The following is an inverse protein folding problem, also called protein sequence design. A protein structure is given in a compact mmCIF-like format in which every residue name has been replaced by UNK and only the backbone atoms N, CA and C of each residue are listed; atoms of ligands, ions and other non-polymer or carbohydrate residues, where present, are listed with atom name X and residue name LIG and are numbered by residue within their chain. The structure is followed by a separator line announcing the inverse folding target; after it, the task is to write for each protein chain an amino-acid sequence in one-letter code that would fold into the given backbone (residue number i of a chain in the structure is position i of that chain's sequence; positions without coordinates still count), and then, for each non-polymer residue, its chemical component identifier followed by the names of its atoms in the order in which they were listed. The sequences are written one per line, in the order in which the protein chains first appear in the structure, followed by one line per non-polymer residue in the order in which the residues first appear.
data_IF_450121402915
#
_entry.id   IF_450121402915
#
_cell.length_a   1.000
_cell.length_b   1.000
_cell.length_c   1.000
_cell.angle_alpha   90.00
_cell.angle_beta   90.00
_cell.angle_gamma   90.00
#
_symmetry.space_group_name_H-M   'P 1'
#
loop_
_entity.id
_entity.type
_entity.pdbx_description
1 polymer ?
#
# COMPACT_ATOMS: atom_id res chain seq x y z
N UNK A 1 29.19 -1.74 3.15
CA UNK A 1 28.47 -0.97 3.44
C UNK A 1 28.36 0.66 3.43
N UNK A 2 27.27 1.01 2.85
CA UNK A 2 27.34 2.58 3.09
C UNK A 2 27.32 2.91 4.10
N UNK A 3 28.33 4.06 4.63
CA UNK A 3 28.70 4.80 5.58
C UNK A 3 28.18 6.56 5.44
N UNK A 4 26.91 6.68 4.94
CA UNK A 4 26.14 7.76 4.88
C UNK A 4 24.65 7.59 5.60
N UNK A 5 25.10 7.81 7.39
CA UNK A 5 23.38 8.03 7.70
C UNK A 5 22.54 9.38 6.73
N UNK A 6 22.06 9.20 6.29
CA UNK A 6 20.96 10.47 5.87
C UNK A 6 20.82 10.88 7.04
N UNK A 7 20.69 11.97 7.10
CA UNK A 7 20.41 13.35 8.15
C UNK A 7 19.33 14.10 7.33
N UNK A 8 18.38 14.72 7.94
CA UNK A 8 17.15 14.99 7.41
C UNK A 8 17.69 16.45 6.46
N UNK A 9 18.77 16.98 6.57
CA UNK A 9 19.11 17.94 5.28
C UNK A 9 19.31 17.55 4.29
N UNK A 10 20.36 16.47 4.67
CA UNK A 10 20.62 15.54 3.56
C UNK A 10 19.69 15.04 2.79
N UNK A 11 18.52 14.59 2.89
CA UNK A 11 17.64 14.24 2.21
C UNK A 11 16.64 15.47 1.78
N UNK A 12 16.81 16.61 2.30
CA UNK A 12 16.08 17.64 2.01
C UNK A 12 16.32 17.80 0.97
N UNK A 13 17.40 17.85 0.17
CA UNK A 13 18.49 18.23 -0.61
C UNK A 13 18.42 17.34 -1.67
N UNK A 14 17.57 16.12 -1.58
CA UNK A 14 17.66 15.27 -2.28
C UNK A 14 15.82 15.10 -2.83
N UNK A 15 15.10 16.52 -2.29
CA UNK A 15 13.84 16.22 -2.79
C UNK A 15 13.74 16.68 -4.30
N UNK A 16 12.36 16.18 -4.80
CA UNK A 16 12.44 16.91 -6.18
C UNK A 16 10.35 16.89 -6.61
N UNK A 17 10.03 17.41 -7.48
CA UNK A 17 8.84 17.33 -7.58
C UNK A 17 8.27 15.95 -8.31
N UNK A 18 6.76 15.65 -7.88
CA UNK A 18 6.46 14.72 -8.52
C UNK A 18 5.11 14.57 -8.21
N UNK A 19 4.78 14.51 -10.02
CA UNK A 19 3.12 14.96 -10.27
C UNK A 19 2.70 13.28 -11.15
N UNK A 20 1.68 12.80 -10.78
CA UNK A 20 1.55 11.41 -11.38
C UNK A 20 0.17 11.41 -10.95
N UNK A 21 0.24 9.47 -11.19
CA UNK A 21 -0.35 8.98 -10.77
C UNK A 21 -0.28 7.46 -10.57
N UNK A 22 -1.22 6.65 -9.70
CA UNK A 22 -1.01 4.88 -9.86
C UNK A 22 -1.77 4.25 -9.25
N UNK A 23 -1.35 3.18 -8.87
CA UNK A 23 -2.73 2.62 -8.98
C UNK A 23 -2.53 1.34 -7.30
N UNK A 24 -4.05 1.24 -6.69
CA UNK A 24 -3.70 0.56 -5.31
C UNK A 24 -4.52 -0.40 -5.45
N UNK A 25 -4.60 -1.47 -5.25
CA UNK A 25 -5.51 -2.66 -5.32
C UNK A 25 -6.30 -2.74 -3.73
N UNK A 26 -7.61 -2.57 -3.26
CA UNK A 26 -8.40 -3.07 -2.22
C UNK A 26 -9.09 -3.92 -2.43
N UNK A 27 -9.67 -4.58 -1.45
CA UNK A 27 -10.72 -5.68 -1.13
C UNK A 27 -12.36 -4.78 -2.54
N UNK A 28 -12.76 -5.73 -2.95
CA UNK A 28 -14.09 -5.52 -3.84
C UNK A 28 -14.43 -4.81 -2.84
N UNK A 29 -15.19 -3.70 -3.09
CA UNK A 29 -15.78 -2.59 -2.46
C UNK A 29 -17.59 -3.10 -2.65
N UNK A 30 -17.92 -3.99 -3.54
CA UNK A 30 -19.02 -4.21 -3.36
C UNK A 30 -19.53 -5.93 -2.65
N UNK A 31 -18.96 -6.11 -1.96
CA UNK A 31 -19.06 -7.25 -1.38
C UNK A 31 -19.33 -6.99 0.62
N UNK A 32 -20.74 -7.20 0.98
CA UNK A 32 -20.59 -7.03 2.23
C UNK A 32 -19.94 -8.23 2.79
N UNK A 33 -18.39 -8.27 3.16
CA UNK A 33 -18.18 -9.05 4.09
C UNK A 33 -18.31 -9.89 5.41
N UNK A 34 -19.24 -8.82 6.17
CA UNK A 34 -20.10 -9.08 7.70
C UNK A 34 -21.27 -9.62 7.09
N UNK A 35 -21.81 -10.09 6.34
CA UNK A 35 -22.92 -10.58 5.76
C UNK A 35 -23.17 -12.28 6.30
N UNK A 36 -21.71 -12.87 5.83
CA UNK A 36 -21.11 -14.14 6.05
C UNK A 36 -21.19 -14.51 7.36
N UNK A 37 -20.48 -13.47 8.11
CA UNK A 37 -20.16 -13.72 10.18
C UNK A 37 -21.94 -13.19 10.29
N UNK A 38 -22.67 -12.87 10.39
CA UNK A 38 -23.72 -12.86 10.68
C UNK A 38 -25.13 -13.68 9.69
N UNK A 39 -24.61 -14.77 9.21
CA UNK A 39 -25.06 -16.08 8.27
C UNK A 39 -26.10 -15.27 7.95
N UNK A 40 -26.46 -14.25 7.03
CA UNK A 40 -27.17 -13.75 6.34
C UNK A 40 -28.50 -12.79 6.91
N UNK A 41 -28.36 -12.42 8.28
CA UNK A 41 -29.21 -11.82 8.84
C UNK A 41 -28.98 -10.07 9.06
N UNK A 42 -29.89 -9.49 8.63
CA UNK A 42 -30.02 -7.96 7.79
C UNK A 42 -29.80 -7.14 9.45
N UNK A 43 -30.58 -7.45 10.25
CA UNK A 43 -30.49 -7.09 12.04
C UNK A 43 -28.87 -6.82 12.44
N UNK A 44 -28.38 -8.11 12.79
CA UNK A 44 -26.73 -8.83 12.89
C UNK A 44 -26.03 -7.74 12.25
N UNK A 45 -26.38 -7.98 11.20
CA UNK A 45 -25.15 -7.17 10.17
C UNK A 45 -25.16 -5.43 10.73
N UNK A 46 -26.31 -4.79 10.55
CA UNK A 46 -26.54 -2.92 11.06
C UNK A 46 -25.75 -3.05 12.07
N UNK A 47 -26.42 -4.60 13.43
CA UNK A 47 -25.28 -3.95 14.52
C UNK A 47 -23.78 -4.20 14.09
N UNK A 48 -23.27 -5.34 13.56
CA UNK A 48 -21.91 -5.23 13.72
C UNK A 48 -21.30 -4.13 12.65
N UNK A 49 -22.00 -3.73 11.47
CA UNK A 49 -21.47 -2.84 11.44
C UNK A 49 -21.42 -1.17 11.76
N UNK A 50 -22.19 -0.73 12.62
CA UNK A 50 -22.62 0.10 13.68
C UNK A 50 -20.92 -0.13 14.81
N UNK A 51 -21.03 -1.44 15.19
CA UNK A 51 -19.87 -1.37 16.15
C UNK A 51 -18.34 -1.98 15.06
N UNK A 52 -18.47 -1.80 14.39
CA UNK A 52 -16.85 -1.81 13.26
C UNK A 52 -16.75 -0.67 13.19
N UNK A 53 -17.68 0.35 12.66
CA UNK A 53 -17.73 2.52 12.91
C UNK A 53 -16.84 2.71 13.49
N UNK A 54 -18.03 2.17 15.29
CA UNK A 54 -17.41 3.01 16.26
C UNK A 54 -15.89 2.76 16.66
N UNK A 55 -15.50 1.69 16.06
CA UNK A 55 -14.15 0.74 16.42
C UNK A 55 -12.74 1.66 15.97
N UNK A 56 -13.61 2.30 14.88
CA UNK A 56 -12.48 2.48 13.52
C UNK A 56 -11.63 3.88 14.14
N UNK A 57 -10.69 3.95 14.49
CA UNK A 57 -9.48 5.08 14.71
C UNK A 57 -10.02 6.32 13.92
N UNK A 58 -10.24 7.56 14.86
CA UNK A 58 -10.32 8.68 13.91
C UNK A 58 -9.58 8.85 12.84
N UNK A 59 -9.87 9.75 11.75
CA UNK A 59 -9.13 10.25 11.03
C UNK A 59 -8.41 11.22 11.29
N UNK A 60 -6.82 11.42 10.45
CA UNK A 60 -6.15 12.92 11.07
C UNK A 60 -7.14 13.86 10.27
N UNK A 61 -6.95 14.72 11.25
CA UNK A 61 -6.78 16.15 10.02
C UNK A 61 -7.03 16.52 8.84
N UNK A 62 -5.35 16.67 8.62
CA UNK A 62 -5.11 16.53 7.74
C UNK A 62 -5.52 15.69 6.03
N UNK A 63 -5.91 14.58 6.83
CA UNK A 63 -6.89 13.76 5.84
C UNK A 63 -8.02 13.57 5.54
N UNK A 64 -8.82 14.69 6.30
CA UNK A 64 -10.02 15.52 5.80
C UNK A 64 -10.14 15.65 4.58
N UNK A 65 -11.69 15.37 4.46
CA UNK A 65 -12.43 15.69 2.58
C UNK A 65 -11.54 14.91 1.76
N UNK A 66 -10.60 14.10 1.80
CA UNK A 66 -10.12 13.48 0.87
C UNK A 66 -11.10 12.52 0.46
N UNK A 67 -11.13 11.47 -0.76
CA UNK A 67 -12.26 10.86 -0.74
C UNK A 67 -11.40 9.09 0.32
N UNK A 68 -12.74 8.19 0.79
CA UNK A 68 -12.29 7.21 1.45
C UNK A 68 -11.33 6.39 1.34
N UNK A 69 -11.00 5.77 -0.04
CA UNK A 69 -9.92 4.97 -0.38
C UNK A 69 -8.78 5.62 -0.54
N UNK A 70 -8.45 7.24 -0.34
CA UNK A 70 -7.45 7.83 -0.48
C UNK A 70 -7.16 8.20 1.16
N UNK A 71 -8.25 8.43 1.91
CA UNK A 71 -7.97 8.98 3.24
C UNK A 71 -7.43 7.62 4.50
N UNK A 72 -7.94 6.02 4.24
CA UNK A 72 -8.64 5.14 5.27
C UNK A 72 -7.03 4.92 5.61
N UNK A 73 -6.14 4.85 4.68
CA UNK A 73 -4.80 4.17 5.20
C UNK A 73 -3.64 5.48 6.12
N UNK A 74 -4.53 6.07 6.59
CA UNK A 74 -3.60 7.08 7.30
C UNK A 74 -4.29 7.01 8.65
N UNK A 75 -5.27 6.18 9.16
CA UNK A 75 -5.76 6.47 10.34
C UNK A 75 -5.73 4.85 11.35
N UNK A 76 -4.98 4.02 10.53
CA UNK A 76 -5.08 2.77 11.06
C UNK A 76 -3.88 3.00 11.84
N UNK A 77 -3.49 1.69 12.74
CA UNK A 77 -2.21 1.49 13.39
C UNK A 77 -1.51 0.17 12.42
N UNK A 78 -0.14 0.21 12.89
CA UNK A 78 0.43 -1.13 12.04
C UNK A 78 -0.03 -2.18 13.08
N UNK A 79 0.38 -3.52 12.18
CA UNK A 79 0.39 -4.27 13.16
C UNK A 79 1.22 -4.84 14.07
N UNK A 80 1.49 -5.30 15.15
CA UNK A 80 2.27 -5.38 16.12
C UNK A 80 3.01 -6.88 15.92
N UNK A 81 3.99 -6.82 15.99
CA UNK A 81 5.59 -6.49 16.46
C UNK A 81 5.97 -5.25 15.61
N UNK A 82 6.12 -5.71 14.27
CA UNK A 82 6.82 -4.84 13.50
C UNK A 82 5.56 -4.22 12.58
N UNK A 83 6.20 -2.64 12.20
CA UNK A 83 5.24 -2.11 11.04
C UNK A 83 5.74 -2.56 9.36
N UNK A 84 5.23 -1.71 8.70
CA UNK A 84 5.61 -2.09 7.06
C UNK A 84 6.73 -1.26 6.87
N UNK A 85 7.04 -1.84 5.05
CA UNK A 85 8.63 -1.21 4.68
C UNK A 85 9.18 0.13 5.34
N UNK A 86 7.71 1.00 4.79
CA UNK A 86 8.33 2.07 5.33
C UNK A 86 7.13 2.94 6.86
N UNK A 87 7.25 2.35 7.00
CA UNK A 87 6.42 2.36 8.43
C UNK A 87 6.30 2.06 9.70
N UNK A 88 7.83 2.41 10.65
CA UNK A 88 7.66 1.79 12.09
C UNK A 88 6.42 1.71 13.22
N UNK A 89 6.58 0.90 14.39
CA UNK A 89 5.35 0.61 15.36
C UNK A 89 4.66 1.79 14.99
N UNK A 90 5.35 3.03 15.49
CA UNK A 90 4.94 3.97 15.97
C UNK A 90 4.94 5.09 14.94
N UNK A 91 4.74 5.20 13.86
CA UNK A 91 5.24 5.84 12.81
C UNK A 91 3.48 6.30 12.09
N UNK A 92 3.15 7.41 11.83
CA UNK A 92 1.92 7.66 10.92
C UNK A 92 1.37 6.54 9.84
N UNK A 93 0.57 6.81 9.16
CA UNK A 93 -0.35 6.03 8.14
C UNK A 93 0.45 6.43 7.12
N UNK A 94 0.63 5.27 6.18
CA UNK A 94 1.38 5.38 4.74
C UNK A 94 0.47 4.96 3.76
N UNK A 95 0.10 5.58 3.05
CA UNK A 95 -1.02 4.95 1.48
C UNK A 95 0.45 4.75 0.72
N UNK A 96 0.36 3.01 0.46
CA UNK A 96 0.99 2.36 -0.84
C UNK A 96 0.17 2.26 -1.83
N UNK A 97 0.49 2.75 -3.18
CA UNK A 97 0.43 2.27 -4.52
C UNK A 97 1.69 1.82 -5.44
N UNK A 98 1.36 1.79 -6.56
CA UNK A 98 2.27 1.46 -7.65
C UNK A 98 2.33 2.15 -8.78
N UNK A 99 2.64 2.78 -9.84
CA UNK A 99 3.06 3.17 -10.82
C UNK A 99 2.25 2.84 -11.86
N UNK A 100 2.21 1.39 -12.03
CA UNK A 100 1.06 0.57 -12.64
C UNK A 100 0.09 -0.81 -12.22
N UNK A 101 -0.16 -1.12 -12.51
CA UNK A 101 -1.33 -2.07 -12.30
C UNK A 101 -0.60 -3.27 -11.87
N UNK A 102 0.15 -4.04 -12.92
CA UNK A 102 0.30 -5.34 -12.73
C UNK A 102 1.66 -5.05 -11.58
N UNK A 103 2.20 -3.91 -11.02
CA UNK A 103 3.11 -3.81 -9.95
C UNK A 103 1.93 -3.57 -8.61
N UNK A 104 0.91 -3.16 -8.88
CA UNK A 104 -0.21 -3.12 -7.56
C UNK A 104 -0.41 -4.89 -7.57
N UNK A 105 -0.46 -5.19 -8.18
CA UNK A 105 -0.71 -6.79 -8.19
C UNK A 105 0.08 -7.64 -7.56
N UNK A 106 1.36 -7.47 -8.20
CA UNK A 106 2.42 -8.25 -7.30
C UNK A 106 2.71 -7.62 -5.85
N UNK A 107 2.46 -6.84 -5.53
CA UNK A 107 2.70 -6.38 -3.75
C UNK A 107 1.13 -7.06 -3.17
N UNK A 108 -0.19 -6.81 -3.85
CA UNK A 108 -1.20 -6.92 -3.00
C UNK A 108 -1.56 -8.48 -2.90
N UNK A 109 -0.91 -9.08 -4.15
CA UNK A 109 -0.51 -10.62 -4.17
C UNK A 109 -0.04 -11.17 -3.04
N UNK A 110 1.13 -10.53 -3.15
CA UNK A 110 2.32 -11.20 -2.37
C UNK A 110 1.92 -10.99 -0.96
N UNK A 111 1.24 -10.10 -0.63
CA UNK A 111 0.43 -9.59 1.30
C UNK A 111 -0.44 -10.08 1.26
N UNK A 112 -1.03 -10.77 0.27
CA UNK A 112 -2.92 -11.72 0.56
C UNK A 112 -1.77 -12.83 0.73
N UNK A 113 -0.97 -13.44 -0.06
CA UNK A 113 -0.63 -14.68 0.21
C UNK A 113 -0.17 -15.13 1.19
N UNK A 114 1.15 -14.38 2.10
CA UNK A 114 1.93 -14.37 3.00
C UNK A 114 0.33 -14.31 4.11
N UNK A 115 -0.73 -13.28 4.23
CA UNK A 115 -1.68 -13.39 5.61
C UNK A 115 -2.58 -14.59 5.05
N UNK A 116 -2.82 -15.19 3.83
CA UNK A 116 -3.33 -16.37 3.55
C UNK A 116 -2.20 -17.65 4.00
N UNK A 117 -1.03 -17.60 4.27
CA UNK A 117 -0.29 -18.90 4.81
C UNK A 117 0.25 -18.42 5.96
N UNK A 118 -0.02 -17.58 6.60
CA UNK A 118 0.16 -17.02 8.34
C UNK A 118 -1.42 -17.77 8.62
N UNK A 119 -2.34 -18.29 8.34
CA UNK A 119 -4.06 -18.25 8.83
C UNK A 119 -3.57 -19.83 9.41
N UNK A 120 -4.10 -20.22 10.72
CA UNK A 120 -4.03 -21.90 10.52
C UNK A 120 -5.01 -22.43 10.38
N UNK A 121 -5.21 -23.68 9.88
CA UNK A 121 -5.99 -24.03 8.77
C UNK A 121 -6.14 -23.39 7.51
N UNK A 122 -5.86 -22.64 6.88
CA UNK A 122 -6.29 -22.10 5.44
C UNK A 122 -4.72 -22.78 4.51
N UNK A 123 -3.23 -22.47 5.41
CA UNK A 123 -2.22 -22.04 5.20
C UNK A 123 -2.01 -23.17 3.38
N UNK A 124 -3.00 -24.43 3.76
CA UNK A 124 -2.71 -25.61 2.32
C UNK A 124 -3.78 -24.90 1.32
N UNK A 125 -5.07 -24.32 1.18
CA UNK A 125 -6.05 -24.45 0.48
C UNK A 125 -5.70 -23.07 -0.31
N UNK A 126 -6.76 -23.10 -1.76
CA UNK A 126 -6.47 -22.40 -2.75
C UNK A 126 -8.00 -21.44 -2.48
N UNK A 127 -7.97 -20.48 -2.79
CA UNK A 127 -9.16 -19.52 -2.75
C UNK A 127 -8.85 -18.44 -4.05
N UNK A 128 -10.42 -17.58 -3.67
CA UNK A 128 -10.50 -16.35 -4.86
C UNK A 128 -10.61 -15.52 -3.97
N UNK A 129 -10.18 -14.11 -4.17
CA UNK A 129 -10.52 -13.02 -3.63
C UNK A 129 -10.70 -11.81 -4.82
N UNK A 130 -12.13 -11.02 -4.93
CA UNK A 130 -12.28 -10.43 -5.70
C UNK A 130 -11.94 -8.89 -5.20
N UNK A 131 -11.31 -8.44 -6.20
CA UNK A 131 -10.09 -7.23 -5.36
C UNK A 131 -10.45 -6.34 -6.99
N UNK A 132 -10.48 -4.46 -6.15
CA UNK A 132 -10.58 -3.51 -7.40
C UNK A 132 -9.52 -2.63 -6.90
N UNK A 133 -8.74 -2.29 -8.54
CA UNK A 133 -7.74 -1.78 -8.42
C UNK A 133 -8.53 -0.19 -8.68
N UNK A 134 -7.79 0.45 -8.13
CA UNK A 134 -7.84 2.21 -8.59
C UNK A 134 -7.45 3.12 -8.38
N UNK A 135 -7.07 3.89 -9.66
CA UNK A 135 -6.37 5.08 -10.13
C UNK A 135 -6.29 6.16 -9.33
N UNK A 136 -5.37 6.54 -8.46
CA UNK A 136 -5.02 7.68 -7.85
C UNK A 136 -4.13 9.19 -8.25
N UNK A 137 -4.60 10.40 -7.96
CA UNK A 137 -3.36 10.56 -8.77
C UNK A 137 -2.77 12.36 -7.88
N UNK A 138 -1.66 12.62 -7.30
CA UNK A 138 -1.22 13.84 -6.82
C UNK A 138 0.06 14.31 -7.22
N UNK A 139 0.34 15.11 -6.28
CA UNK A 139 1.45 15.96 -6.54
C UNK A 139 2.18 16.59 -4.96
N UNK A 140 3.73 16.53 -5.11
CA UNK A 140 4.07 17.18 -4.09
C UNK A 140 5.60 17.60 -4.70
N UNK A 141 6.56 18.49 -4.24
CA UNK A 141 7.36 19.11 -4.25
C UNK A 141 8.78 18.31 -3.87
N UNK A 142 8.23 17.77 -2.58
CA UNK A 142 8.86 17.04 -1.86
C UNK A 142 8.75 15.59 -1.71
N UNK A 143 9.26 15.17 -2.99
CA UNK A 143 9.34 13.38 -3.31
C UNK A 143 10.97 12.75 -3.28
N UNK A 144 11.17 11.60 -2.97
CA UNK A 144 12.62 11.11 -2.80
C UNK A 144 11.96 9.71 -4.24
N UNK A 145 12.87 9.85 -4.99
CA UNK A 145 13.16 8.44 -5.78
C UNK A 145 14.40 7.71 -5.43
N UNK A 146 14.09 6.82 -4.61
CA UNK A 146 15.41 5.99 -4.19
C UNK A 146 15.86 5.51 -5.72
N UNK A 147 15.89 5.47 -6.39
CA UNK A 147 16.10 4.48 -7.73
C UNK A 147 17.42 5.48 -8.18
N UNK A 148 16.93 6.41 -8.08
CA UNK A 148 18.36 7.77 -8.38
C UNK A 148 19.58 7.96 -7.74
N UNK A 149 20.73 7.99 -8.03
CA UNK A 149 21.39 8.44 -7.34
C UNK A 149 21.52 9.64 -6.91
N UNK A 150 22.14 10.46 -5.80
CA UNK A 150 22.78 9.18 -4.62
C UNK A 150 22.22 8.48 -4.05
N UNK A 151 20.97 8.29 -3.75
CA UNK A 151 19.90 7.23 -3.29
C UNK A 151 19.99 5.88 -3.77
N UNK A 152 20.18 5.37 -4.63
CA UNK A 152 20.42 4.33 -5.56
C UNK A 152 21.65 3.42 -4.99
N UNK A 153 22.97 4.47 -4.65
CA UNK A 153 23.96 3.62 -3.96
C UNK A 153 23.39 2.63 -2.81
N UNK A 154 22.13 2.88 -1.90
CA UNK A 154 22.13 2.25 -0.75
C UNK A 154 21.37 1.54 -1.21
N UNK A 155 20.87 0.76 -2.31
CA UNK A 155 19.77 -0.12 -3.35
C UNK A 155 19.85 -1.61 -1.80
N UNK A 156 20.65 -2.07 -2.05
CA UNK A 156 20.53 -3.36 -1.06
C UNK A 156 20.18 -3.36 0.09
N UNK A 157 20.56 -2.27 0.72
CA UNK A 157 19.59 -1.58 2.02
C UNK A 157 18.10 -1.64 1.82
N UNK A 158 17.74 -0.92 1.30
CA UNK A 158 16.21 -0.57 1.15
C UNK A 158 15.15 -1.35 0.42
N UNK A 159 15.83 -2.63 -0.35
CA UNK A 159 15.59 -3.76 -1.24
C UNK A 159 15.31 -4.90 -0.67
N UNK A 160 15.48 -5.04 0.70
CA UNK A 160 15.71 -6.32 1.75
C UNK A 160 13.91 -6.96 1.09
N UNK A 161 13.70 -8.13 1.25
CA UNK A 161 12.53 -8.67 1.37
C UNK A 161 11.59 -8.60 2.54
N UNK A 162 12.96 -9.01 3.95
CA UNK A 162 12.20 -8.94 5.34
C UNK A 162 12.20 -8.21 6.33
N UNK A 163 13.55 -7.43 5.95
CA UNK A 163 14.23 -6.76 6.92
C UNK A 163 13.79 -5.33 6.27
N UNK A 164 12.67 -4.72 6.92
CA UNK A 164 12.90 -3.03 7.03
C UNK A 164 13.53 -1.80 7.82
N UNK A 165 14.06 -2.81 8.54
CA UNK A 165 14.90 -1.42 9.57
C UNK A 165 15.53 -0.59 8.98
N UNK A 166 15.93 -0.57 7.54
CA UNK A 166 16.57 0.58 6.90
C UNK A 166 16.04 1.64 6.24
N UNK A 167 14.70 0.82 5.52
CA UNK A 167 13.74 1.60 5.00
C UNK A 167 12.73 2.56 6.10
N UNK A 168 12.55 2.08 6.96
CA UNK A 168 11.85 2.41 8.21
C UNK A 168 12.76 3.38 8.92
N UNK A 169 14.41 3.45 9.11
CA UNK A 169 15.04 4.18 9.37
C UNK A 169 15.05 5.72 8.24
N UNK A 170 14.66 5.58 6.90
CA UNK A 170 15.20 6.30 6.34
C UNK A 170 13.55 6.95 5.81
N UNK A 171 12.12 6.63 6.12
CA UNK A 171 11.13 7.01 6.34
C UNK A 171 10.69 7.94 7.22
N UNK A 172 12.07 7.48 8.59
CA UNK A 172 11.67 8.55 9.62
C UNK A 172 12.64 9.59 9.71
N UNK A 173 13.56 9.53 8.86
CA UNK A 173 14.63 10.86 8.98
C UNK A 173 13.38 11.83 7.74
N UNK A 174 12.81 11.04 6.85
CA UNK A 174 12.21 11.63 5.44
C UNK A 174 11.38 12.53 5.81
N UNK A 175 10.54 11.83 7.16
CA UNK A 175 9.22 12.67 8.06
C UNK A 175 9.79 13.82 8.50
N UNK A 176 11.30 14.07 9.29
CA UNK A 176 11.53 15.26 9.69
C UNK A 176 12.53 16.13 8.68
N UNK A 177 12.69 15.19 7.40
CA UNK A 177 13.27 16.25 6.29
C UNK A 177 12.01 17.01 5.95
N UNK A 178 10.57 17.02 6.04
CA UNK A 178 9.15 16.83 5.23
C UNK A 178 8.79 16.72 4.09
N UNK A 179 9.19 15.17 3.73
CA UNK A 179 9.25 14.61 2.49
C UNK A 179 7.65 14.08 2.72
N UNK A 180 7.27 13.84 1.69
CA UNK A 180 5.91 13.98 1.59
C UNK A 180 5.52 12.38 0.79
N UNK A 181 6.60 11.97 -0.03
CA UNK A 181 6.37 10.73 -1.22
C UNK A 181 7.70 10.04 -1.20
N UNK A 182 8.02 8.89 -0.92
CA UNK A 182 9.06 7.70 -1.48
C UNK A 182 8.75 6.98 -2.38
N UNK A 183 9.44 7.23 -4.24
CA UNK A 183 9.32 6.43 -5.03
C UNK A 183 10.78 5.27 -4.87
N UNK A 184 10.11 3.93 -4.95
CA UNK A 184 11.08 2.80 -5.25
C UNK A 184 10.77 1.71 -5.34
N UNK A 185 11.80 0.88 -5.97
CA UNK A 185 11.19 -0.33 -6.69
C UNK A 185 10.91 -1.51 -6.06
N UNK A 186 10.24 -2.02 -6.49
CA UNK A 186 9.39 -3.03 -6.13
C UNK A 186 10.19 -4.06 -5.57
N UNK A 187 10.12 -4.55 -4.96
CA UNK A 187 10.63 -6.37 -4.69
C UNK A 187 10.08 -7.44 -5.02
N UNK A 188 8.82 -7.27 -5.25
CA UNK A 188 7.80 -8.20 -5.58
C UNK A 188 7.85 -8.66 -6.91
N UNK A 189 8.21 -7.47 -8.02
CA UNK A 189 8.13 -6.81 -9.16
C UNK A 189 9.19 -6.36 -9.58
N UNK A 190 10.53 -6.46 -10.14
CA UNK A 190 11.68 -5.76 -10.04
C UNK A 190 11.83 -4.93 -11.40
N UNK A 191 11.21 -5.19 -12.35
CA UNK A 191 10.44 -4.16 -13.26
C UNK A 191 9.83 -2.98 -12.91
N UNK A 192 8.99 -2.78 -11.93
CA UNK A 192 7.94 -2.03 -11.45
C UNK A 192 8.50 -0.81 -10.24
N UNK A 193 7.71 0.19 -9.88
CA UNK A 193 7.73 0.60 -8.86
C UNK A 193 6.58 0.82 -8.23
N UNK A 194 7.62 1.12 -6.49
CA UNK A 194 5.92 1.78 -5.86
C UNK A 194 6.45 2.89 -5.61
N UNK A 195 4.94 3.37 -4.89
CA UNK A 195 5.14 4.85 -3.86
C UNK A 195 4.40 3.88 -2.61
N UNK A 196 5.35 5.00 -2.09
CA UNK A 196 4.81 4.86 -0.07
C UNK A 196 4.70 6.64 -0.31
N UNK A 197 3.17 6.94 -0.14
CA UNK A 197 2.70 8.71 0.21
C UNK A 197 2.72 8.55 1.94
N UNK A 198 3.84 9.54 2.26
CA UNK A 198 3.84 9.57 3.47
C UNK A 198 2.59 10.37 4.27
N UNK A 199 2.06 11.58 3.29
CA UNK A 199 1.42 12.65 3.74
C UNK A 199 0.52 12.30 3.14
N UNK A 200 -1.37 12.72 3.67
CA UNK A 200 -1.99 13.20 3.05
C UNK A 200 -2.28 14.25 2.20
N UNK A 201 -1.50 15.41 2.18
CA UNK A 201 -0.90 16.65 0.93
C UNK A 201 -0.81 16.16 0.09
N UNK A 202 0.07 14.97 -0.57
CA UNK A 202 0.23 14.65 -1.97
C UNK A 202 -1.02 14.63 -2.70
N UNK A 203 -2.13 14.32 -2.18
CA UNK A 203 -3.48 14.83 -2.90
C UNK A 203 -4.81 15.39 -2.70
N UNK A 204 -4.50 16.73 -1.86
CA UNK A 204 -4.94 17.98 -1.83
C UNK A 204 -3.94 18.97 -2.72
N UNK A 205 -2.70 18.73 -3.61
CA UNK A 205 -2.41 19.82 -4.27
C UNK A 205 -2.95 19.39 -5.75
N UNK A 206 -3.96 19.03 -5.68
CA UNK A 206 -4.81 18.51 -7.47
C UNK A 206 -6.44 18.88 -6.85
N UNK A 207 -6.89 19.17 -7.57
CA UNK A 207 -8.93 19.43 -7.63
C UNK A 207 -9.35 17.96 -7.49
N UNK A 208 -8.88 17.14 -8.60
CA UNK A 208 -9.35 16.00 -8.50
C UNK A 208 -8.29 14.82 -8.23
N UNK A 209 -7.83 14.00 -7.09
CA UNK A 209 -7.05 13.27 -6.65
C UNK A 209 -7.58 11.98 -7.01
N UNK A 210 -9.02 11.48 -6.80
CA UNK A 210 -9.59 10.69 -7.43
C UNK A 210 -10.58 10.71 -8.51
N UNK A 211 -10.28 10.15 -9.42
CA UNK A 211 -11.51 10.29 -10.74
C UNK A 211 -12.16 9.20 -10.86
N UNK A 212 -12.03 8.53 -10.06
CA UNK A 212 -13.22 6.86 -9.99
C UNK A 212 -12.88 5.81 -11.49
N UNK A 213 -11.81 6.10 -11.81
CA UNK A 213 -11.20 4.64 -12.96
C UNK A 213 -11.02 3.63 -11.72
N UNK A 214 -11.46 2.84 -11.77
CA UNK A 214 -11.65 1.14 -11.35
C UNK A 214 -11.64 0.30 -12.32
N UNK A 215 -10.56 -1.22 -11.96
CA UNK A 215 -10.74 -2.02 -12.71
C UNK A 215 -11.10 -3.64 -11.30
N UNK A 216 -12.00 -3.81 -12.46
CA UNK A 216 -12.38 -5.04 -10.77
C UNK A 216 -11.27 -6.34 -11.35
N UNK A 217 -10.81 -7.24 -10.43
CA UNK A 217 -9.97 -8.60 -11.13
C UNK A 217 -10.37 -9.82 -9.47
N UNK A 218 -10.38 -10.66 -10.29
CA UNK A 218 -10.41 -12.10 -9.21
C UNK A 218 -8.57 -12.21 -9.09
N UNK A 219 -8.43 -12.33 -7.85
CA UNK A 219 -6.65 -12.91 -7.25
C UNK A 219 -7.12 -14.21 -6.77
N UNK A 220 -6.36 -14.76 -7.50
CA UNK A 220 -6.32 -16.73 -7.10
C UNK A 220 -5.11 -16.80 -6.25
N UNK A 221 -4.67 -17.47 -4.92
CA UNK A 221 -4.00 -17.51 -4.05
C UNK A 221 -4.18 -19.14 -3.86
N UNK A 222 -2.72 -19.42 -4.83
CA UNK A 222 -1.94 -20.50 -4.48
C UNK A 222 -1.59 -21.22 -3.80
N UNK A 223 -1.50 -21.51 -2.61
CA UNK A 223 0.23 -21.59 -2.09
C UNK A 223 0.60 -22.79 -2.82
N UNK A 224 2.24 -22.72 -1.85
CA UNK A 224 2.74 -21.82 -1.48
C UNK A 224 3.15 -20.62 -1.44
N UNK A 225 3.60 -20.34 -3.11
CA UNK A 225 3.97 -18.84 -3.66
C UNK A 225 3.36 -18.47 -4.99
N UNK A 226 2.09 -19.10 -5.53
CA UNK A 226 1.83 -18.64 -6.61
C UNK A 226 0.50 -17.77 -6.10
N UNK A 227 0.33 -16.84 -7.30
CA UNK A 227 -0.47 -16.10 -7.33
C UNK A 227 -0.97 -15.61 -9.11
N UNK A 228 -2.66 -15.76 -8.95
CA UNK A 228 -2.88 -15.80 -10.45
C UNK A 228 -4.06 -14.84 -10.41
N UNK A 229 -3.68 -13.40 -11.40
CA UNK A 229 -5.10 -12.19 -11.37
C UNK A 229 -5.66 -12.13 -12.65
N UNK A 230 -6.65 -12.14 -12.71
CA UNK A 230 -7.88 -11.99 -14.04
C UNK A 230 -8.72 -11.44 -13.80
N UNK A 231 -8.25 -10.27 -14.85
CA UNK A 231 -9.58 -8.96 -14.90
C UNK A 231 -10.40 -9.06 -15.21
N UNK A 232 -11.86 -8.90 -14.53
CA UNK A 232 -13.03 -9.22 -15.06
C UNK A 232 -13.39 -8.62 -16.25
N UNK A 233 -14.41 -9.60 -16.95
CA UNK A 233 -14.95 -8.89 -18.19
C UNK A 233 -13.49 -8.76 -19.85
N UNK A 234 -12.62 -8.98 -19.24
CA UNK A 234 -11.21 -8.49 -20.19
C UNK A 234 -10.81 -10.02 -20.21
N UNK A 235 -9.49 -10.23 -20.97
CA UNK A 235 -8.52 -11.59 -21.36
C UNK A 235 -7.40 -11.14 -20.49
N UNK A 236 -7.19 -10.14 -19.84
CA UNK A 236 -5.81 -9.93 -19.47
C UNK A 236 -5.94 -10.73 -18.13
N UNK A 237 -4.25 -10.92 -17.84
CA UNK A 237 -4.07 -11.85 -16.64
C UNK A 237 -2.76 -11.58 -16.23
N UNK A 238 -2.41 -11.95 -14.83
CA UNK A 238 -1.07 -11.50 -14.64
C UNK A 238 -0.72 -12.87 -13.44
N UNK A 239 0.49 -13.39 -13.85
CA UNK A 239 0.79 -14.57 -12.79
C UNK A 239 2.18 -14.51 -11.89
N UNK A 240 2.26 -14.79 -10.86
CA UNK A 240 3.11 -14.50 -9.83
C UNK A 240 3.34 -15.47 -9.38
N UNK A 241 5.14 -15.46 -9.10
CA UNK A 241 5.77 -16.87 -8.62
C UNK A 241 6.46 -16.37 -7.17
N UNK A 242 6.11 -16.49 -6.30
CA UNK A 242 6.90 -15.72 -4.99
C UNK A 242 8.02 -17.04 -3.76
N UNK A 243 9.03 -16.50 -3.89
CA UNK A 243 9.92 -17.54 -3.45
C UNK A 243 9.53 -17.95 -1.63
#
# INVERSE_FOLDING_TARGET
MSVNTWTPTALASEARPWLGKGWRAVEAQHRVATMTLVHGDLGDQSLLEDILEEAKPALPREADGLHWLLATPFRYWPKPPAGSRFRARTDPGVFYGADDEKTACAECGYWRLHFWLDSEGLAGRETSIPITLFEFHGTTEHALDLTQLPLAADRASWTDPADYTATQKIAGTARQAGIELIRYQSVRHPEGTCLAILTPQVFKGLDEAFRNVQHSWTLWLKPPGLTVWQRDLMPESHVFRFA
#
